data_IF_400763952990
#
_entry.id   IF_400763952990
#
_cell.length_a   1.000
_cell.length_b   1.000
_cell.length_c   1.000
_cell.angle_alpha   90.00
_cell.angle_beta   90.00
_cell.angle_gamma   90.00
#
_symmetry.space_group_name_H-M   'P 1'
#
loop_
_entity.id
_entity.type
_entity.pdbx_description
1 polymer ?
#
# COMPACT_ATOMS: atom_id res chain seq x y z
N UNK A 1 4.07 -0.38 15.87
CA UNK A 1 4.39 -0.29 14.34
C UNK A 1 5.27 0.46 14.82
N UNK A 2 5.54 2.09 14.58
CA UNK A 2 6.33 3.01 14.01
C UNK A 2 7.69 3.08 14.37
N UNK A 3 8.10 3.09 15.96
CA UNK A 3 9.05 2.63 16.65
C UNK A 3 9.39 1.46 15.93
N UNK A 4 8.72 0.14 16.12
CA UNK A 4 9.35 -1.00 15.68
C UNK A 4 9.79 -1.13 14.20
N UNK A 5 9.88 -0.17 13.45
CA UNK A 5 9.91 -0.09 12.29
C UNK A 5 10.91 1.01 12.08
N UNK A 6 11.55 1.88 13.21
CA UNK A 6 12.05 3.01 12.57
C UNK A 6 11.26 3.79 11.65
N UNK A 7 9.75 3.52 11.84
CA UNK A 7 8.88 4.77 10.81
C UNK A 7 8.26 5.91 11.57
N UNK A 8 8.50 7.27 10.67
CA UNK A 8 7.41 8.07 11.43
C UNK A 8 6.23 7.99 10.63
N UNK A 9 5.38 7.66 11.05
CA UNK A 9 3.91 7.41 10.36
C UNK A 9 3.51 8.88 9.71
N UNK A 10 2.82 8.89 8.61
CA UNK A 10 1.95 10.52 8.42
C UNK A 10 0.65 10.39 9.26
N UNK A 11 0.40 11.70 9.47
CA UNK A 11 -0.90 12.37 10.18
C UNK A 11 -1.96 11.76 10.18
N UNK A 12 -2.24 11.65 8.66
CA UNK A 12 -3.32 11.13 8.14
C UNK A 12 -3.56 9.77 7.81
N UNK A 13 -2.49 9.01 8.05
CA UNK A 13 -2.52 7.28 7.97
C UNK A 13 -2.54 6.87 9.33
N UNK A 14 -2.16 7.95 10.42
CA UNK A 14 -2.39 7.27 11.90
C UNK A 14 -3.93 7.75 12.16
N UNK A 15 -4.35 8.47 12.06
CA UNK A 15 -5.84 9.71 11.84
C UNK A 15 -6.87 7.74 11.20
N UNK A 16 -6.21 7.12 10.04
CA UNK A 16 -6.88 5.92 9.09
C UNK A 16 -7.33 5.15 10.51
N UNK A 17 -5.92 4.88 10.57
CA UNK A 17 -5.48 3.74 11.99
C UNK A 17 -6.13 3.14 13.44
N UNK A 18 -6.39 4.92 13.41
CA UNK A 18 -7.54 5.45 14.72
C UNK A 18 -9.10 4.67 14.56
N UNK A 19 -9.37 5.55 13.19
CA UNK A 19 -10.51 5.63 13.20
C UNK A 19 -11.26 4.05 12.55
N UNK A 20 -10.37 3.37 11.38
CA UNK A 20 -10.90 2.42 10.79
C UNK A 20 -10.01 0.84 10.95
N UNK A 21 -9.10 1.31 11.77
CA UNK A 21 -7.60 0.36 11.58
C UNK A 21 -8.02 -1.00 10.63
N UNK A 22 -8.11 -0.89 8.92
CA UNK A 22 -7.90 -1.35 7.91
C UNK A 22 -9.07 -1.50 7.74
N UNK A 23 -9.14 -2.04 6.65
CA UNK A 23 -11.17 -2.32 5.76
C UNK A 23 -11.20 -2.82 4.54
N UNK A 24 -12.20 -3.13 4.18
CA UNK A 24 -12.21 -3.97 2.48
C UNK A 24 -12.67 -2.95 1.68
N UNK A 25 -12.52 -2.27 0.56
CA UNK A 25 -12.99 -1.38 0.02
C UNK A 25 -14.08 -1.87 -1.02
N UNK A 26 -14.73 -1.10 -0.98
CA UNK A 26 -15.77 -1.85 -1.83
C UNK A 26 -15.56 -2.06 -3.67
N UNK A 27 -15.80 -2.81 -4.14
CA UNK A 27 -15.66 -3.14 -5.34
C UNK A 27 -16.69 -2.57 -6.87
N UNK A 28 -15.97 -1.65 -7.25
CA UNK A 28 -16.51 -1.25 -8.48
C UNK A 28 -16.16 -0.25 -9.36
N UNK A 29 -16.14 -0.04 -10.19
CA UNK A 29 -15.63 0.84 -11.46
C UNK A 29 -15.16 2.14 -11.08
N UNK A 30 -15.41 2.42 -10.33
CA UNK A 30 -14.80 3.84 -9.59
C UNK A 30 -13.88 3.48 -8.46
N UNK A 31 -13.07 2.47 -7.83
CA UNK A 31 -12.64 2.55 -6.89
C UNK A 31 -11.16 1.63 -7.74
N UNK A 32 -11.03 2.02 -8.92
CA UNK A 32 -9.79 1.98 -9.72
C UNK A 32 -8.41 3.22 -9.47
N UNK A 33 -7.57 2.31 -9.57
CA UNK A 33 -5.85 3.26 -9.44
C UNK A 33 -5.27 2.85 -10.72
N UNK A 34 -5.40 4.40 -11.49
CA UNK A 34 -4.38 4.14 -12.70
C UNK A 34 -3.19 3.96 -12.66
N UNK A 35 -2.18 3.56 -12.82
CA UNK A 35 -0.65 3.20 -12.50
C UNK A 35 -0.10 3.71 -14.43
N UNK A 36 0.52 4.60 -13.89
CA UNK A 36 1.07 5.34 -15.74
C UNK A 36 2.21 4.30 -16.26
N UNK A 37 2.99 3.67 -14.99
CA UNK A 37 3.93 2.99 -15.52
C UNK A 37 3.90 1.48 -16.18
N UNK A 38 2.52 1.20 -15.94
CA UNK A 38 1.93 -0.40 -17.05
C UNK A 38 1.06 0.04 -17.83
N UNK A 39 0.65 1.03 -17.82
CA UNK A 39 -0.88 1.65 -18.25
C UNK A 39 -2.40 1.05 -18.37
N UNK A 40 -1.86 0.54 -17.01
CA UNK A 40 -3.37 -0.53 -16.78
C UNK A 40 -4.11 0.40 -15.02
N UNK A 41 -5.05 0.12 -14.78
CA UNK A 41 -5.68 0.11 -13.67
C UNK A 41 -5.83 -1.39 -13.01
N UNK A 42 -5.77 -1.14 -11.51
CA UNK A 42 -5.69 -2.00 -10.25
C UNK A 42 -6.97 -1.57 -9.41
N UNK A 43 -7.31 -2.72 -8.92
CA UNK A 43 -8.95 -2.51 -7.65
C UNK A 43 -8.17 -2.48 -6.43
N UNK A 44 -8.26 -1.47 -5.37
CA UNK A 44 -7.40 -1.96 -4.05
C UNK A 44 -8.48 -2.73 -3.64
N UNK A 45 -8.29 -3.64 -2.61
CA UNK A 45 -9.40 -4.66 -2.04
C UNK A 45 -9.24 -4.22 -1.14
N UNK A 46 -8.15 -4.60 0.47
CA UNK A 46 -8.09 -4.53 1.56
C UNK A 46 -7.03 -3.29 1.86
N UNK A 47 -7.07 -2.75 2.72
CA UNK A 47 -6.07 -1.84 3.43
C UNK A 47 -6.21 -2.46 4.83
N UNK A 48 -4.93 -2.64 5.25
CA UNK A 48 -4.08 -3.10 6.43
C UNK A 48 -4.38 -2.55 7.97
N UNK A 49 -4.48 -3.58 8.68
CA UNK A 49 -4.98 -2.38 10.08
C UNK A 49 -3.25 -3.39 10.89
N UNK A 50 -3.70 -3.02 12.39
CA UNK A 50 -2.56 -3.45 13.40
C UNK A 50 -3.75 -4.33 14.25
N UNK A 51 -2.99 -5.28 14.96
CA UNK A 51 -3.98 -6.09 15.86
C UNK A 51 -4.97 -6.22 15.67
N UNK A 52 -5.48 -6.58 13.91
CA UNK A 52 -6.60 -7.13 13.45
C UNK A 52 -7.35 -8.45 14.10
N UNK A 53 -6.75 -8.98 14.42
CA UNK A 53 -6.91 -10.80 14.61
C UNK A 53 -6.97 -11.71 13.65
N UNK A 54 -6.37 -10.65 12.32
CA UNK A 54 -6.67 -11.38 10.79
C UNK A 54 -5.42 -11.13 10.49
N UNK A 55 -4.13 -12.57 10.32
CA UNK A 55 -3.53 -12.19 9.38
C UNK A 55 -2.89 -11.96 7.94
N UNK A 56 -4.29 -11.91 7.66
CA UNK A 56 -4.04 -11.82 5.95
C UNK A 56 -4.68 -10.40 5.83
N UNK A 57 -4.91 -9.76 7.08
CA UNK A 57 -4.95 -8.08 6.67
C UNK A 57 -3.92 -7.34 7.83
N UNK A 58 -3.48 -8.04 8.24
CA UNK A 58 -2.41 -7.31 9.16
C UNK A 58 -0.70 -6.89 8.87
N UNK A 59 -0.73 -5.60 9.10
CA UNK A 59 0.31 -4.73 8.50
C UNK A 59 1.64 -5.76 9.05
N UNK A 60 1.88 -5.84 9.99
CA UNK A 60 3.07 -6.42 11.26
C UNK A 60 3.36 -8.17 10.78
N UNK A 61 1.99 -8.29 10.27
CA UNK A 61 3.04 -9.93 9.44
C UNK A 61 3.35 -9.83 8.16
N UNK A 62 2.54 -8.76 7.07
CA UNK A 62 3.16 -8.88 6.40
C UNK A 62 4.90 -7.83 6.26
N UNK A 63 4.97 -7.25 7.22
CA UNK A 63 5.61 -6.04 7.12
C UNK A 63 7.42 -7.69 8.21
N UNK A 64 6.91 -8.01 8.94
CA UNK A 64 7.68 -9.47 9.06
C UNK A 64 8.06 -10.07 7.99
N UNK A 65 7.72 -10.32 6.69
CA UNK A 65 7.82 -10.74 5.60
C UNK A 65 8.38 -10.69 4.67
N UNK A 66 8.52 -9.39 4.21
CA UNK A 66 8.79 -8.49 3.31
C UNK A 66 9.62 -7.31 3.49
N UNK A 67 9.87 -6.78 4.85
CA UNK A 67 10.56 -5.80 4.83
C UNK A 67 12.01 -5.45 4.36
N UNK A 68 12.59 -6.90 4.40
CA UNK A 68 14.11 -6.81 3.97
C UNK A 68 14.50 -6.34 2.55
N UNK A 69 12.94 -7.07 1.65
CA UNK A 69 13.30 -6.73 0.46
C UNK A 69 12.63 -5.16 0.10
N UNK A 70 12.29 -4.30 1.18
CA UNK A 70 11.86 -3.30 0.37
C UNK A 70 12.43 -1.96 1.46
N UNK A 71 12.28 -0.37 0.30
CA UNK A 71 13.23 0.52 1.30
C UNK A 71 12.96 0.85 2.51
N UNK A 72 13.85 1.52 3.30
CA UNK A 72 13.98 1.53 4.76
C UNK A 72 12.90 2.90 4.56
N UNK A 73 12.06 2.98 5.47
CA UNK A 73 11.12 4.02 6.16
C UNK A 73 9.51 3.50 5.27
N UNK A 74 9.49 2.44 4.66
CA UNK A 74 8.49 1.91 3.92
C UNK A 74 7.78 1.32 5.23
N UNK A 75 6.37 1.28 4.17
CA UNK A 75 5.30 -0.33 5.40
C UNK A 75 3.96 -0.23 4.35
N UNK A 76 3.87 -1.27 4.43
CA UNK A 76 2.50 -2.41 3.42
C UNK A 76 2.05 -1.59 4.14
N UNK A 77 0.86 -1.48 3.70
CA UNK A 77 -0.81 -0.74 3.89
C UNK A 77 -2.09 -1.72 3.10
N UNK A 78 -1.85 -2.54 2.17
CA UNK A 78 -2.47 -3.19 1.61
C UNK A 78 -2.19 -4.39 0.26
N UNK A 79 -3.04 -4.57 0.14
CA UNK A 79 -3.37 -4.95 -1.53
C UNK A 79 -4.50 -4.98 -2.77
N UNK A 80 -4.11 -5.48 -3.47
CA UNK A 80 -5.30 -5.25 -4.65
C UNK A 80 -5.82 -6.60 -4.98
N UNK A 81 -6.62 -7.02 -6.06
CA UNK A 81 -7.22 -8.18 -6.18
C UNK A 81 -6.17 -8.97 -7.01
N UNK A 82 -5.45 -8.76 -7.52
CA UNK A 82 -4.21 -9.50 -8.49
C UNK A 82 -3.01 -9.87 -7.43
N UNK A 83 -3.08 -9.86 -6.30
CA UNK A 83 -1.53 -9.80 -5.95
C UNK A 83 -0.54 -8.69 -5.45
N UNK A 84 -0.84 -7.28 -6.14
CA UNK A 84 0.03 -6.71 -5.46
C UNK A 84 -0.35 -6.20 -4.39
N UNK A 85 0.81 -5.24 -4.09
CA UNK A 85 0.77 -4.64 -2.74
C UNK A 85 0.75 -3.28 -2.90
N UNK A 86 0.04 -2.55 -1.92
CA UNK A 86 0.26 -0.93 -1.69
C UNK A 86 1.38 -0.64 -0.62
N UNK A 87 2.32 -0.15 -0.96
CA UNK A 87 3.76 0.73 0.17
C UNK A 87 3.34 1.82 0.09
N UNK A 88 3.71 2.68 1.38
CA UNK A 88 3.91 3.79 1.84
C UNK A 88 4.97 3.81 2.24
N UNK A 89 6.29 4.67 1.25
CA UNK A 89 7.04 5.42 2.08
C UNK A 89 6.73 6.68 2.66
N UNK A 90 7.53 6.57 3.85
CA UNK A 90 6.72 7.87 4.93
C UNK A 90 7.20 8.88 4.97
N UNK A 91 8.60 8.97 4.47
CA UNK A 91 9.43 9.92 4.62
C UNK A 91 10.60 9.89 3.61
N UNK A 92 11.25 11.39 3.30
CA UNK A 92 12.41 11.31 2.43
C UNK A 92 12.21 11.34 0.99
N UNK A 93 12.90 11.86 0.18
CA UNK A 93 12.60 12.07 -1.41
C UNK A 93 11.42 11.64 -1.95
N UNK A 94 11.23 10.13 -1.66
CA UNK A 94 11.06 9.22 -2.00
C UNK A 94 9.25 8.98 -1.83
N UNK A 95 9.19 9.85 -0.57
CA UNK A 95 7.41 9.70 0.15
C UNK A 95 6.63 9.83 -0.69
N UNK A 96 5.77 8.80 -0.32
CA UNK A 96 4.33 8.81 -1.18
C UNK A 96 3.85 7.49 -0.76
N UNK A 97 2.85 6.95 -1.82
CA UNK A 97 1.77 5.33 -1.88
C UNK A 97 2.54 5.23 -3.16
N UNK A 98 2.65 3.82 -3.25
CA UNK A 98 3.35 3.00 -4.59
C UNK A 98 2.45 1.81 -4.70
N UNK A 99 2.31 0.99 -6.02
CA UNK A 99 1.87 -0.46 -5.75
C UNK A 99 3.13 -1.46 -6.11
N UNK A 100 3.42 -2.19 -5.85
CA UNK A 100 4.62 -2.57 -5.92
C UNK A 100 4.16 -4.49 -6.28
N UNK A 101 4.43 -4.18 -8.00
CA UNK A 101 4.24 -5.58 -8.61
C UNK A 101 4.86 -7.27 -8.59
N UNK A 102 5.23 -8.01 -6.99
CA UNK A 102 5.86 -8.57 -6.66
C UNK A 102 5.81 -9.79 -6.99
N UNK A 103 4.78 -10.12 -7.66
CA UNK A 103 4.68 -11.22 -8.42
C UNK A 103 4.37 -11.23 -9.88
N UNK A 104 4.64 -9.91 -10.35
CA UNK A 104 4.94 -9.82 -12.18
C UNK A 104 3.74 -9.86 -12.60
N UNK A 105 2.42 -9.51 -12.54
CA UNK A 105 1.27 -9.80 -13.05
C UNK A 105 1.62 -8.62 -14.17
N UNK A 106 2.36 -7.69 -14.30
CA UNK A 106 2.64 -6.51 -15.21
C UNK A 106 3.53 -7.10 -16.59
N UNK A 107 3.63 -7.41 -17.48
CA UNK A 107 4.72 -7.34 -18.40
C UNK A 107 6.22 -6.33 -18.52
N UNK A 108 5.76 -5.13 -17.91
CA UNK A 108 6.69 -4.38 -17.51
C UNK A 108 7.48 -4.00 -16.22
N UNK A 109 6.87 -5.12 -15.53
CA UNK A 109 7.28 -5.17 -14.34
C UNK A 109 8.51 -6.72 -14.20
N UNK A 110 9.98 -6.11 -13.59
CA UNK A 110 11.52 -6.94 -14.17
C UNK A 110 11.95 -6.80 -12.45
N UNK A 111 12.47 -7.67 -12.34
CA UNK A 111 13.33 -7.83 -11.03
C UNK A 111 13.69 -6.15 -10.79
N UNK A 112 14.34 -5.31 -11.42
CA UNK A 112 14.78 -4.05 -11.12
C UNK A 112 13.31 -2.87 -11.41
N UNK A 113 12.47 -3.04 -12.13
CA UNK A 113 11.12 -1.87 -12.22
C UNK A 113 9.86 -3.33 -12.13
N UNK A 114 9.82 -3.15 -10.86
CA UNK A 114 8.30 -3.47 -10.20
C UNK A 114 6.98 -2.64 -9.59
N UNK A 115 7.98 -1.63 -8.69
CA UNK A 115 7.45 -0.43 -7.98
C UNK A 115 6.56 0.43 -8.29
N UNK A 116 5.75 1.17 -8.76
CA UNK A 116 4.92 1.86 -9.83
C UNK A 116 4.36 3.01 -8.51
N UNK A 117 4.72 4.54 -8.78
CA UNK A 117 4.02 5.36 -7.72
C UNK A 117 2.75 5.72 -8.38
N UNK A 118 1.61 5.60 -7.15
CA UNK A 118 0.52 5.77 -7.26
C UNK A 118 -0.43 6.79 -6.91
N UNK A 119 0.47 7.80 -5.47
CA UNK A 119 -0.18 8.80 -5.06
C UNK A 119 0.75 9.70 -4.16
N UNK A 120 0.44 10.51 -3.75
CA UNK A 120 1.18 11.48 -3.22
C UNK A 120 1.15 11.59 -1.61
N UNK A 121 0.11 10.78 -1.05
CA UNK A 121 -0.24 10.96 0.15
C UNK A 121 -1.34 9.99 0.71
N UNK A 122 -1.72 9.41 1.89
CA UNK A 122 -2.52 8.38 2.04
C UNK A 122 -4.18 8.80 1.92
N UNK A 123 -4.26 10.52 2.44
CA UNK A 123 -5.69 10.88 1.84
C UNK A 123 -5.85 10.96 0.23
N UNK A 124 -5.29 11.27 -0.24
CA UNK A 124 -4.89 11.20 -2.15
C UNK A 124 -4.89 9.94 -2.47
N UNK A 125 -4.66 8.64 -1.95
CA UNK A 125 -4.94 7.38 -2.39
C UNK A 125 -6.49 7.21 -1.96
N UNK A 126 -6.98 7.27 -1.18
CA UNK A 126 -8.70 7.16 -0.03
C UNK A 126 -9.36 8.37 -0.95
N UNK A 127 -9.00 9.18 -1.54
CA UNK A 127 -9.77 10.32 -2.18
C UNK A 127 -9.90 9.84 -3.82
N UNK A 128 -9.26 8.35 -4.39
CA UNK A 128 -9.15 7.93 -5.41
C UNK A 128 -10.32 6.47 -5.20
N UNK A 129 -10.25 6.20 -4.53
CA UNK A 129 -11.13 4.95 -4.02
C UNK A 129 -12.29 4.86 -3.44
N UNK A 130 -13.15 6.44 -3.21
CA UNK A 130 -13.86 6.74 -2.38
C UNK A 130 -15.18 6.85 -3.58
N UNK A 131 -14.59 7.37 -4.72
CA UNK A 131 -15.20 8.06 -5.83
C UNK A 131 -16.35 7.47 -6.39
#
# INVERSE_FOLDING_TARGET
MGRRYDINLPSDYIAFLETSNGGIVDKSDRNQVWIEGVNSSVNIDVLYGVNTGNSSSNIEIWMEKLKDDMMEGSIIIGDDLMQGIIVMICEGEFAGIYYWDDSFQFEESTDEKNTYWIAKDFSTLIDMIRR
#
